data_IF_804171559886
#
_entry.id   IF_804171559886
#
_cell.length_a   1.000
_cell.length_b   1.000
_cell.length_c   1.000
_cell.angle_alpha   90.00
_cell.angle_beta   90.00
_cell.angle_gamma   90.00
#
_symmetry.space_group_name_H-M   'P 1'
#
loop_
_entity.id
_entity.type
_entity.pdbx_description
1 polymer ?
#
# COMPACT_ATOMS: atom_id res chain seq x y z
N UNK A 1 -6.90 -3.49 0.66
CA UNK A 1 -8.27 -4.03 0.74
C UNK A 1 -8.43 -5.10 1.99
N UNK A 2 -9.39 -5.02 3.19
CA UNK A 2 -9.63 -6.32 3.64
C UNK A 2 -9.44 -7.66 3.58
N UNK A 3 -8.63 -8.37 4.27
CA UNK A 3 -8.93 -9.59 3.41
C UNK A 3 -9.15 -10.26 5.11
N UNK A 4 -9.06 -11.63 4.66
CA UNK A 4 -9.43 -12.62 6.30
C UNK A 4 -8.11 -13.77 5.89
N UNK A 5 -6.89 -13.46 6.43
CA UNK A 5 -6.46 -14.49 6.40
C UNK A 5 -6.56 -16.09 6.80
N UNK A 6 -5.82 -17.12 6.26
CA UNK A 6 -6.08 -18.45 7.23
C UNK A 6 -5.82 -18.60 8.69
N UNK A 7 -5.38 -17.98 8.92
CA UNK A 7 -5.25 -17.73 10.41
C UNK A 7 -6.50 -17.00 10.87
N UNK A 8 -7.71 -16.86 10.09
CA UNK A 8 -8.77 -16.73 10.77
C UNK A 8 -8.97 -14.51 11.25
N UNK A 9 -7.49 -14.08 11.00
CA UNK A 9 -7.53 -13.12 11.60
C UNK A 9 -7.30 -11.79 10.01
N UNK A 10 -7.97 -10.78 10.41
CA UNK A 10 -8.60 -9.64 9.54
C UNK A 10 -7.17 -9.12 9.32
N UNK A 11 -6.48 -8.88 7.85
CA UNK A 11 -5.32 -8.50 7.36
C UNK A 11 -5.83 -7.43 6.03
N UNK A 12 -5.11 -6.36 5.85
CA UNK A 12 -5.24 -5.31 4.53
C UNK A 12 -4.19 -6.20 3.97
N UNK A 13 -4.19 -6.00 2.71
CA UNK A 13 -3.46 -6.52 1.31
C UNK A 13 -3.01 -4.91 0.93
N UNK A 14 -1.91 -5.01 0.54
CA UNK A 14 -1.50 -4.19 -0.22
C UNK A 14 -0.90 -3.74 -1.57
N UNK A 15 -0.90 -5.26 -1.95
CA UNK A 15 0.06 -5.31 -3.38
C UNK A 15 -0.36 -6.76 -3.42
N UNK A 16 -0.65 -7.49 -4.63
CA UNK A 16 -0.68 -8.30 -5.58
C UNK A 16 0.65 -8.37 -6.22
N UNK A 17 0.98 -9.82 -6.73
CA UNK A 17 1.97 -10.20 -7.78
C UNK A 17 1.76 -11.56 -7.83
N UNK A 18 2.36 -11.74 -8.88
CA UNK A 18 2.57 -13.23 -9.69
C UNK A 18 4.05 -13.41 -9.81
N UNK A 19 4.57 -14.93 -9.16
CA UNK A 19 5.29 -15.35 -9.39
C UNK A 19 4.98 -17.32 -9.45
N UNK A 20 6.03 -17.28 -10.66
CA UNK A 20 5.69 -18.74 -10.48
C UNK A 20 4.05 -19.27 -11.12
N UNK A 21 3.57 -18.41 -11.71
CA UNK A 21 2.27 -18.60 -12.08
C UNK A 21 1.24 -18.86 -10.85
N UNK A 22 1.84 -18.68 -9.36
CA UNK A 22 0.72 -18.43 -8.42
C UNK A 22 0.64 -17.04 -8.21
N UNK A 23 -0.74 -16.42 -7.79
CA UNK A 23 -0.87 -15.35 -7.12
C UNK A 23 -0.24 -15.27 -5.30
N UNK A 24 0.43 -14.12 -5.13
CA UNK A 24 0.14 -13.69 -4.15
C UNK A 24 0.18 -12.45 -3.62
N UNK A 25 -0.22 -12.20 -2.18
CA UNK A 25 -0.65 -10.61 -1.50
C UNK A 25 0.35 -10.37 -0.68
N UNK A 26 1.35 -9.43 -0.87
CA UNK A 26 1.56 -9.06 0.59
C UNK A 26 0.57 -8.42 1.65
N UNK A 27 0.26 -8.70 2.49
CA UNK A 27 -0.68 -8.69 3.66
C UNK A 27 0.44 -7.57 4.82
N UNK A 28 -0.65 -6.95 5.79
CA UNK A 28 -0.31 -6.27 6.54
C UNK A 28 -0.56 -6.44 7.87
N UNK A 29 -0.52 -6.57 9.04
CA UNK A 29 -1.07 -6.53 10.47
C UNK A 29 -1.46 -5.44 10.41
N UNK A 30 -2.97 -4.91 10.68
CA UNK A 30 -3.25 -3.90 10.84
C UNK A 30 -2.99 -3.18 12.40
N UNK A 31 -2.90 -4.15 13.65
CA UNK A 31 -2.35 -3.48 15.13
C UNK A 31 -0.68 -3.22 15.18
N UNK A 32 0.12 -4.13 14.21
CA UNK A 32 1.55 -4.54 14.21
C UNK A 32 2.53 -3.73 13.26
N UNK A 33 1.60 -3.56 11.86
CA UNK A 33 2.41 -2.79 10.74
C UNK A 33 3.41 -4.09 10.15
N UNK A 34 3.30 -5.46 11.16
CA UNK A 34 4.01 -6.21 10.94
C UNK A 34 3.69 -6.53 9.17
N UNK A 35 4.43 -6.95 8.03
CA UNK A 35 3.88 -7.43 6.87
C UNK A 35 4.62 -8.91 6.56
N UNK A 36 3.54 -9.63 5.75
CA UNK A 36 3.59 -11.22 5.46
C UNK A 36 3.13 -11.41 3.71
N UNK A 37 3.77 -12.72 3.54
CA UNK A 37 3.38 -12.57 2.16
C UNK A 37 2.23 -14.05 2.12
N UNK A 38 1.05 -14.13 1.71
CA UNK A 38 0.51 -15.04 1.53
C UNK A 38 0.34 -15.50 0.09
N UNK A 39 -0.45 -16.70 -0.18
CA UNK A 39 -1.11 -17.22 -1.33
C UNK A 39 -2.41 -16.63 -1.55
N UNK A 40 -2.67 -16.32 -2.46
CA UNK A 40 -4.31 -15.34 -2.79
C UNK A 40 -5.03 -16.66 -2.51
N UNK A 41 -4.86 -17.79 -2.87
CA UNK A 41 -5.52 -18.69 -2.79
C UNK A 41 -5.73 -19.21 -0.98
N UNK A 42 -5.40 -18.30 -0.26
CA UNK A 42 -5.16 -19.60 1.13
C UNK A 42 -5.78 -18.31 2.09
N UNK A 43 -6.50 -16.65 1.03
CA UNK A 43 -6.83 -15.65 1.83
C UNK A 43 -8.18 -15.36 1.20
N UNK A 44 -9.01 -15.41 2.32
CA UNK A 44 -10.61 -15.23 1.73
C UNK A 44 -10.40 -13.80 1.27
N UNK A 45 -11.23 -13.72 0.48
CA UNK A 45 -11.81 -11.82 -0.46
C UNK A 45 -13.15 -11.98 0.10
N UNK A 46 -13.55 -10.50 0.45
CA UNK A 46 -14.73 -10.10 0.76
C UNK A 46 -16.00 -10.25 -1.00
N UNK A 47 -16.34 -11.13 -1.11
CA UNK A 47 -17.24 -11.53 -2.08
C UNK A 47 -18.63 -10.02 -2.98
N UNK A 48 -18.85 -9.06 -1.73
CA UNK A 48 -19.42 -8.32 -1.72
C UNK A 48 -19.14 -7.11 -1.38
N UNK A 49 -19.64 -5.90 -1.91
CA UNK A 49 -19.88 -4.48 -1.05
C UNK A 49 -19.98 -4.31 0.96
N UNK A 50 -21.17 -5.33 0.79
CA UNK A 50 -21.41 -5.45 2.28
C UNK A 50 -20.65 -5.94 3.24
N UNK A 51 -19.87 -7.37 2.38
CA UNK A 51 -18.92 -7.74 3.47
C UNK A 51 -17.21 -6.90 3.53
N UNK A 52 -17.13 -6.20 2.24
CA UNK A 52 -15.85 -5.83 2.53
C UNK A 52 -16.43 -4.11 3.70
N UNK A 53 -17.44 -3.76 3.79
CA UNK A 53 -17.73 -2.48 4.70
C UNK A 53 -17.67 -3.11 6.02
N UNK A 54 -18.10 -3.95 6.29
CA UNK A 54 -18.28 -4.57 7.70
C UNK A 54 -16.78 -5.43 8.39
N UNK A 55 -16.06 -5.94 7.08
CA UNK A 55 -14.24 -5.37 7.42
C UNK A 55 -13.63 -4.78 7.68
N UNK A 56 -13.79 -3.40 7.11
CA UNK A 56 -13.17 -2.24 6.96
C UNK A 56 -13.79 -1.51 8.55
N UNK A 57 -15.10 -1.94 9.11
CA UNK A 57 -15.99 -0.95 10.01
C UNK A 57 -14.87 -1.94 11.29
N UNK A 58 -14.81 -3.09 11.21
CA UNK A 58 -13.66 -3.84 12.22
C UNK A 58 -12.47 -3.50 12.65
N UNK A 59 -11.90 -2.92 11.07
CA UNK A 59 -10.55 -2.41 10.91
C UNK A 59 -10.53 -1.10 11.69
N UNK A 60 -11.61 0.09 11.43
CA UNK A 60 -11.69 1.00 11.60
C UNK A 60 -10.92 2.00 12.83
N UNK A 61 -10.81 0.75 14.20
CA UNK A 61 -10.19 1.46 15.22
C UNK A 61 -8.59 1.07 15.33
N UNK A 62 -8.51 0.45 14.24
CA UNK A 62 -6.45 -0.44 13.76
C UNK A 62 -5.85 0.81 13.85
N UNK A 63 -4.42 0.80 14.51
CA UNK A 63 -3.36 1.53 13.99
C UNK A 63 -3.07 1.78 13.03
N UNK A 64 -3.02 1.23 12.40
CA UNK A 64 -3.19 1.35 10.60
C UNK A 64 -4.43 2.20 9.52
N UNK A 65 -5.63 1.79 10.01
CA UNK A 65 -6.54 2.87 9.92
C UNK A 65 -6.17 4.73 9.94
N UNK A 66 -6.17 4.28 11.32
CA UNK A 66 -5.48 5.72 11.98
C UNK A 66 -4.77 6.62 11.62
N UNK A 67 -3.72 6.07 11.07
CA UNK A 67 -2.57 6.11 10.53
C UNK A 67 -2.77 6.86 9.06
N UNK A 68 -3.30 5.81 8.08
CA UNK A 68 -4.28 6.14 6.95
C UNK A 68 -4.56 7.12 6.80
N UNK A 69 -5.56 7.44 8.12
CA UNK A 69 -6.42 8.81 7.38
C UNK A 69 -5.65 9.50 8.35
N UNK A 70 -5.03 9.96 8.49
CA UNK A 70 -4.24 10.96 9.21
C UNK A 70 -3.45 11.29 8.29
N UNK A 71 -2.81 10.81 7.51
CA UNK A 71 -1.77 11.07 6.04
C UNK A 71 -2.41 11.18 4.77
N UNK A 72 -3.63 10.85 4.80
CA UNK A 72 -4.35 10.70 3.64
C UNK A 72 -6.08 11.84 3.95
N UNK A 73 -5.65 12.83 4.52
CA UNK A 73 -6.91 13.59 5.22
C UNK A 73 -6.26 14.97 4.35
N UNK A 74 -7.55 15.56 4.06
CA UNK A 74 -7.16 16.41 3.46
C UNK A 74 -6.49 17.96 4.69
N UNK A 75 -5.61 18.68 4.29
CA UNK A 75 -5.33 19.54 3.00
C UNK A 75 -3.96 18.11 2.73
N UNK A 76 -4.09 17.61 1.43
CA UNK A 76 -2.55 17.32 1.07
C UNK A 76 -1.50 17.77 1.00
N UNK A 77 -0.59 17.96 1.72
CA UNK A 77 0.65 18.71 1.45
C UNK A 77 0.79 18.29 0.00
N UNK A 78 0.57 18.60 -0.89
CA UNK A 78 1.05 17.99 -2.41
C UNK A 78 2.68 18.38 -2.06
N UNK A 79 3.80 17.36 -1.82
CA UNK A 79 4.88 17.69 -2.13
C UNK A 79 5.20 17.03 -3.52
N UNK A 80 4.80 17.77 -4.26
CA UNK A 80 5.30 17.84 -5.73
C UNK A 80 6.73 18.75 -5.51
N UNK A 81 8.06 17.74 -5.59
CA UNK A 81 9.38 18.39 -5.59
C UNK A 81 9.56 18.60 -6.84
N UNK A 82 8.63 19.71 -7.76
CA UNK A 82 9.11 20.22 -9.07
C UNK A 82 8.24 19.87 -10.36
N UNK A 83 7.91 18.78 -10.00
CA UNK A 83 6.60 18.11 -11.13
C UNK A 83 5.32 19.11 -11.04
N UNK A 84 5.35 19.89 -12.14
CA UNK A 84 4.11 20.86 -12.11
C UNK A 84 3.14 20.83 -13.43
N UNK A 85 4.07 19.80 -14.75
CA UNK A 85 2.99 19.54 -15.70
C UNK A 85 3.38 18.36 -16.47
N UNK A 86 2.54 17.49 -17.18
CA UNK A 86 2.32 16.35 -17.88
C UNK A 86 2.55 16.49 -19.25
N UNK A 87 3.51 15.56 -20.03
CA UNK A 87 2.94 16.36 -21.67
C UNK A 87 1.85 15.95 -21.98
N UNK A 88 0.90 14.79 -21.42
CA UNK A 88 -0.22 14.30 -21.82
C UNK A 88 -0.95 15.25 -20.76
N UNK A 89 -2.07 15.72 -21.29
CA UNK A 89 -3.13 16.33 -20.03
C UNK A 89 -4.25 15.08 -19.75
N UNK A 90 -3.24 14.73 -18.72
CA UNK A 90 -4.66 13.00 -17.87
C UNK A 90 -4.76 13.91 -16.56
N UNK A 91 -6.50 13.49 -16.57
CA UNK A 91 -6.80 13.88 -15.36
C UNK A 91 -6.73 12.69 -14.27
N UNK A 92 -5.87 13.14 -13.23
CA UNK A 92 -5.52 11.92 -12.24
C UNK A 92 -4.45 12.30 -11.01
N UNK A 93 -4.46 11.48 -9.94
CA UNK A 93 -3.49 11.63 -8.97
C UNK A 93 -2.94 10.88 -9.52
N UNK A 94 -1.29 11.64 -9.53
CA UNK A 94 0.41 10.86 -9.77
C UNK A 94 0.79 10.72 -8.08
N UNK A 95 1.42 9.63 -8.66
CA UNK A 95 2.83 9.18 -7.36
C UNK A 95 3.64 9.98 -7.96
N UNK A 96 4.12 10.27 -7.33
CA UNK A 96 5.50 10.87 -7.98
C UNK A 96 6.54 10.46 -6.63
N UNK A 97 7.88 9.81 -6.85
CA UNK A 97 9.15 9.71 -5.72
C UNK A 97 9.98 10.19 -6.55
N UNK A 98 10.80 11.65 -6.10
CA UNK A 98 12.15 11.92 -6.33
C UNK A 98 13.13 10.79 -6.01
N UNK A 99 13.39 10.67 -7.15
CA UNK A 99 15.13 9.89 -6.59
C UNK A 99 16.37 10.72 -7.11
N UNK A 100 16.00 11.97 -6.33
CA UNK A 100 17.54 12.57 -6.27
C UNK A 100 18.49 12.04 -5.67
N UNK A 101 19.27 11.43 -6.23
CA UNK A 101 20.51 11.09 -5.51
C UNK A 101 20.96 11.91 -3.93
N UNK A 102 20.70 11.51 -3.01
CA UNK A 102 21.17 12.34 -1.49
C UNK A 102 22.94 11.80 -1.88
N UNK A 103 23.25 13.23 -0.84
CA UNK A 103 24.83 13.44 -0.97
C UNK A 103 25.21 12.49 0.53
N UNK A 104 24.44 11.68 0.66
CA UNK A 104 24.62 10.87 2.06
C UNK A 104 25.32 9.60 1.25
N UNK A 105 26.63 8.89 2.20
CA UNK A 105 27.33 7.92 1.47
C UNK A 105 26.82 6.34 1.27
N UNK A 106 25.64 6.12 1.97
CA UNK A 106 25.04 4.85 1.67
C UNK A 106 23.89 4.71 0.59
N UNK A 107 24.15 5.80 -0.30
CA UNK A 107 22.56 6.14 -1.23
C UNK A 107 24.18 5.60 -2.65
N UNK A 108 24.81 5.89 -2.60
CA UNK A 108 26.16 6.15 -3.89
C UNK A 108 26.21 4.72 -4.72
N UNK A 109 25.99 3.82 -3.67
CA UNK A 109 26.26 2.28 -4.67
C UNK A 109 25.47 1.72 -5.67
N UNK A 110 24.17 2.26 -5.07
CA UNK A 110 22.87 2.44 -5.98
C UNK A 110 22.86 2.89 -7.43
N UNK A 111 23.79 3.96 -7.04
CA UNK A 111 23.56 4.96 -8.63
C UNK A 111 24.64 4.89 -9.12
N UNK A 112 25.91 4.25 -8.90
CA UNK A 112 27.25 3.82 -8.95
C UNK A 112 27.02 2.45 -9.78
N UNK A 113 25.90 1.54 -9.67
CA UNK A 113 25.90 -0.01 -9.91
C UNK A 113 25.27 0.20 -11.83
N UNK A 114 25.54 1.45 -12.52
CA UNK A 114 24.68 1.40 -14.05
C UNK A 114 25.81 1.69 -15.07
#
# INVERSE_FOLDING_TARGET
>A
MPVIAENKKIRIAIRSYLNNEKSYLVLVDPNSFKTEIALQELVILPTNKIEKENLLKKLSKTPYIKVLNKYSSAPYIQQNYGATSSIYKVKGQFLTIDMCPSSKSCEEDFFKSS
#
